data_IF_568604397704
#
_entry.id   IF_568604397704
#
_cell.length_a   1.000
_cell.length_b   1.000
_cell.length_c   1.000
_cell.angle_alpha   90.00
_cell.angle_beta   90.00
_cell.angle_gamma   90.00
#
_symmetry.space_group_name_H-M   'P 1'
#
loop_
_entity.id
_entity.type
_entity.pdbx_description
1 polymer ?
#
# COMPACT_ATOMS: atom_id res chain seq x y z
N UNK A 1 -0.45 4.25 2.83
CA UNK A 1 -0.20 5.65 3.89
C UNK A 1 1.66 5.52 4.54
N UNK A 2 1.22 3.82 5.09
CA UNK A 2 2.82 3.59 6.08
C UNK A 2 3.74 3.85 4.75
N UNK A 3 3.42 2.77 3.38
CA UNK A 3 4.95 2.95 2.73
C UNK A 3 5.34 4.25 2.07
N UNK A 4 4.07 5.23 1.75
CA UNK A 4 4.73 6.71 1.40
C UNK A 4 5.31 6.95 2.44
N UNK A 5 4.99 7.54 3.90
CA UNK A 5 5.90 8.02 5.12
C UNK A 5 7.34 7.27 4.79
N UNK A 6 7.33 5.62 4.49
CA UNK A 6 8.26 5.25 4.89
C UNK A 6 9.42 5.70 3.90
N UNK A 7 8.72 5.52 2.37
CA UNK A 7 9.74 5.94 1.45
C UNK A 7 9.78 7.69 1.29
N UNK A 8 9.29 8.41 1.67
CA UNK A 8 9.91 9.79 2.64
C UNK A 8 10.69 9.92 3.42
N UNK A 9 11.15 9.05 4.22
CA UNK A 9 11.92 9.16 5.36
C UNK A 9 13.31 8.71 4.49
N UNK A 10 13.16 7.54 3.66
CA UNK A 10 14.30 7.04 3.11
C UNK A 10 15.16 7.43 2.08
N UNK A 11 14.18 8.69 1.63
CA UNK A 11 14.53 9.81 0.67
C UNK A 11 16.06 10.72 1.57
N UNK A 12 16.06 11.18 2.79
CA UNK A 12 16.61 12.08 3.67
C UNK A 12 17.77 10.56 3.88
N UNK A 13 17.28 9.54 4.89
CA UNK A 13 18.06 8.69 5.46
C UNK A 13 18.96 8.13 4.69
N UNK A 14 18.37 7.37 3.34
CA UNK A 14 19.00 6.97 2.26
C UNK A 14 19.99 5.76 3.00
N UNK A 15 18.80 4.64 3.30
CA UNK A 15 19.32 3.55 3.84
C UNK A 15 20.16 2.42 3.21
N UNK A 16 20.01 2.59 2.04
CA UNK A 16 21.09 1.70 1.35
C UNK A 16 22.06 2.28 0.42
N UNK A 17 22.85 1.91 0.56
CA UNK A 17 23.94 2.69 0.04
C UNK A 17 24.32 3.93 -0.23
N UNK A 18 23.55 4.74 0.64
CA UNK A 18 23.49 6.57 0.40
C UNK A 18 22.53 6.95 -0.58
N UNK A 19 21.79 6.05 -1.44
CA UNK A 19 20.46 6.02 -2.32
C UNK A 19 19.31 5.42 -1.89
N UNK A 20 18.17 6.62 -2.17
CA UNK A 20 16.93 6.37 -2.40
C UNK A 20 16.39 5.34 -3.44
N UNK A 21 15.63 4.16 -2.49
CA UNK A 21 14.89 3.38 -2.98
C UNK A 21 13.50 3.13 -2.72
N UNK A 22 12.50 3.22 -3.71
CA UNK A 22 11.13 2.62 -3.71
C UNK A 22 10.74 1.49 -3.63
N UNK A 23 12.05 0.52 -4.53
CA UNK A 23 12.02 -1.13 -4.64
C UNK A 23 12.93 -1.34 -3.93
N UNK A 24 12.72 -2.81 -4.33
CA UNK A 24 14.24 -3.41 -3.78
C UNK A 24 14.16 -4.56 -4.64
N UNK A 25 15.20 -5.83 -4.33
CA UNK A 25 15.35 -6.85 -5.47
C UNK A 25 15.88 -8.05 -4.24
N UNK A 26 16.04 -7.67 -3.03
CA UNK A 26 16.84 -8.49 -2.06
C UNK A 26 16.09 -8.64 -0.69
N UNK A 27 15.82 -9.66 -0.35
CA UNK A 27 15.08 -9.96 1.03
C UNK A 27 16.00 -8.42 2.23
N UNK A 28 17.22 -8.41 2.55
CA UNK A 28 18.38 -7.88 3.33
C UNK A 28 17.79 -6.31 3.05
N UNK A 29 17.64 -5.68 1.55
CA UNK A 29 17.00 -4.51 1.55
C UNK A 29 16.09 -3.98 2.05
N UNK A 30 14.88 -5.18 1.67
CA UNK A 30 13.66 -4.90 2.38
C UNK A 30 13.76 -4.65 4.04
N UNK A 31 14.10 -5.64 4.55
CA UNK A 31 14.34 -5.93 6.11
C UNK A 31 14.63 -4.69 6.56
N UNK A 32 16.01 -4.06 5.76
CA UNK A 32 16.00 -2.40 6.22
C UNK A 32 15.67 -1.33 5.84
N UNK A 33 14.91 -1.47 5.16
CA UNK A 33 13.70 -0.55 5.07
C UNK A 33 12.64 -0.82 5.34
N UNK A 34 12.28 -1.72 6.33
CA UNK A 34 10.93 -1.81 6.67
C UNK A 34 10.90 -1.78 8.15
N UNK A 35 12.69 -1.37 8.88
CA UNK A 35 13.13 -1.22 9.95
C UNK A 35 12.21 0.35 10.13
N UNK A 36 11.70 0.61 9.61
CA UNK A 36 11.46 2.41 10.32
C UNK A 36 10.06 2.01 9.94
N UNK A 37 9.83 2.24 11.54
CA UNK A 37 8.32 2.30 11.28
C UNK A 37 7.53 3.70 11.70
N UNK A 38 7.02 4.61 11.08
CA UNK A 38 6.41 5.82 10.67
C UNK A 38 5.45 6.34 12.08
N UNK A 39 5.28 7.15 12.73
CA UNK A 39 4.53 7.66 13.50
C UNK A 39 3.08 8.39 12.72
N UNK A 40 2.09 7.74 12.65
CA UNK A 40 0.77 8.31 11.68
C UNK A 40 0.05 9.36 12.60
N UNK A 41 0.01 10.25 12.19
CA UNK A 41 -0.73 11.51 12.68
C UNK A 41 -2.69 11.42 12.95
N UNK A 42 -2.68 10.97 14.39
CA UNK A 42 -4.35 10.10 14.41
C UNK A 42 -5.02 11.27 14.62
N UNK A 43 -4.71 12.75 14.60
CA UNK A 43 -5.71 13.58 14.76
C UNK A 43 -6.19 13.71 13.29
N UNK A 44 -5.23 14.14 12.06
CA UNK A 44 -5.79 14.40 10.63
C UNK A 44 -6.03 13.17 9.85
N UNK A 45 -5.78 11.67 10.60
CA UNK A 45 -5.97 10.45 10.21
C UNK A 45 -7.45 10.19 9.42
N UNK A 46 -8.46 10.70 10.29
CA UNK A 46 -9.96 10.60 9.61
C UNK A 46 -10.58 11.75 8.61
N UNK A 47 -9.79 12.53 8.43
CA UNK A 47 -9.88 13.59 7.39
C UNK A 47 -9.37 13.74 6.00
N UNK A 48 -7.84 12.89 6.29
CA UNK A 48 -6.73 12.39 5.24
C UNK A 48 -7.79 11.54 4.71
N UNK A 49 -7.95 10.03 5.35
CA UNK A 49 -8.71 8.91 4.33
C UNK A 49 -9.92 9.14 3.92
N UNK A 50 -10.44 10.32 4.42
CA UNK A 50 -11.48 10.90 3.71
C UNK A 50 -11.53 11.68 2.48
N UNK A 51 -10.60 12.32 2.71
CA UNK A 51 -9.84 13.34 1.26
C UNK A 51 -9.22 12.17 0.19
N UNK A 52 -8.55 11.06 0.71
CA UNK A 52 -8.41 10.27 -0.22
C UNK A 52 -9.63 9.46 -0.90
N UNK A 53 -10.70 9.32 -0.35
CA UNK A 53 -11.98 8.26 -0.27
C UNK A 53 -12.26 9.76 -1.72
N UNK A 54 -12.64 10.52 -1.22
CA UNK A 54 -13.04 11.99 -2.12
C UNK A 54 -12.26 11.72 -3.58
N UNK A 55 -10.95 11.61 -3.32
CA UNK A 55 -10.22 11.90 -4.51
C UNK A 55 -10.22 11.28 -5.53
N UNK A 56 -10.42 9.57 -4.77
CA UNK A 56 -10.63 8.28 -5.53
C UNK A 56 -12.08 8.43 -6.34
N UNK A 57 -13.30 9.06 -6.02
CA UNK A 57 -14.55 8.83 -6.07
C UNK A 57 -14.57 10.39 -7.35
N UNK A 58 -14.21 11.44 -6.93
CA UNK A 58 -14.03 12.49 -8.31
C UNK A 58 -13.05 11.75 -9.43
N UNK A 59 -12.17 11.36 -9.44
CA UNK A 59 -11.55 10.43 -10.29
C UNK A 59 -12.17 9.79 -10.99
N UNK A 60 -13.17 8.83 -10.48
CA UNK A 60 -14.42 8.17 -10.88
C UNK A 60 -15.22 8.94 -12.48
N UNK A 61 -15.42 9.73 -11.07
CA UNK A 61 -16.98 10.91 -12.24
C UNK A 61 -16.13 11.42 -13.19
N UNK A 62 -14.73 11.44 -12.75
CA UNK A 62 -14.12 12.33 -14.17
C UNK A 62 -14.12 11.69 -15.11
N UNK A 63 -13.69 10.76 -15.55
CA UNK A 63 -13.49 9.60 -16.32
C UNK A 63 -14.88 8.44 -16.47
N UNK A 64 -15.69 8.80 -15.97
CA UNK A 64 -16.83 8.09 -16.17
C UNK A 64 -16.89 7.19 -17.57
N UNK A 65 -16.59 8.29 -18.82
CA UNK A 65 -16.43 8.13 -20.07
C UNK A 65 -15.49 6.79 -20.53
N UNK A 66 -14.57 6.75 -19.96
CA UNK A 66 -13.03 5.76 -20.09
C UNK A 66 -13.18 4.69 -19.41
N UNK A 67 -13.01 3.51 -19.84
CA UNK A 67 -12.85 2.51 -19.23
C UNK A 67 -11.94 2.28 -18.11
N UNK A 68 -12.56 2.23 -17.23
CA UNK A 68 -11.50 1.80 -15.95
C UNK A 68 -11.62 0.69 -15.01
N UNK A 69 -10.30 0.15 -14.32
CA UNK A 69 -10.48 -0.91 -13.84
C UNK A 69 -10.00 -0.40 -11.85
N UNK A 70 -10.63 -1.05 -10.70
CA UNK A 70 -9.72 -0.91 -9.49
C UNK A 70 -9.78 -2.03 -9.25
N UNK A 71 -8.35 -2.12 -8.77
CA UNK A 71 -7.23 -3.18 -8.21
C UNK A 71 -6.87 -2.67 -7.35
N UNK A 72 -6.75 -3.45 -5.85
CA UNK A 72 -5.88 -3.70 -4.96
C UNK A 72 -4.77 -4.60 -4.73
N UNK A 73 -3.61 -4.27 -4.79
CA UNK A 73 -2.43 -4.29 -4.66
C UNK A 73 -2.20 -5.80 -4.35
N UNK A 74 -3.22 -5.70 -3.18
CA UNK A 74 -3.31 -7.17 -2.41
C UNK A 74 -3.98 -8.50 -2.99
N UNK A 75 -4.46 -8.23 -3.71
CA UNK A 75 -5.15 -8.72 -4.52
C UNK A 75 -4.99 -9.55 -5.74
N UNK A 76 -4.13 -8.48 -6.41
CA UNK A 76 -3.09 -9.14 -7.48
C UNK A 76 -1.82 -9.90 -7.02
N UNK A 77 -1.33 -10.08 -5.78
CA UNK A 77 -0.26 -10.65 -5.07
C UNK A 77 -0.57 -12.10 -4.65
N UNK A 78 -2.16 -12.02 -3.89
CA UNK A 78 -2.83 -13.03 -2.94
C UNK A 78 -3.31 -14.08 -4.29
N UNK A 79 -4.20 -13.73 -5.26
CA UNK A 79 -5.23 -13.85 -6.19
C UNK A 79 -4.73 -14.05 -7.65
N UNK A 80 -3.87 -14.77 -7.96
CA UNK A 80 -4.05 -15.36 -9.23
C UNK A 80 -4.90 -14.79 -10.61
N UNK A 81 -6.55 -14.83 -9.94
CA UNK A 81 -7.39 -14.70 -11.10
C UNK A 81 -7.53 -12.98 -11.52
N UNK A 82 -7.29 -12.34 -10.38
CA UNK A 82 -7.18 -10.80 -10.48
C UNK A 82 -6.22 -10.32 -11.39
N UNK A 83 -4.86 -10.94 -11.32
CA UNK A 83 -3.84 -10.70 -12.70
C UNK A 83 -4.57 -11.24 -14.06
N UNK A 84 -5.63 -12.17 -13.81
CA UNK A 84 -6.10 -12.24 -15.33
C UNK A 84 -7.61 -11.09 -15.53
N UNK A 85 -7.86 -10.75 -14.76
CA UNK A 85 -8.85 -9.66 -14.94
C UNK A 85 -8.14 -8.13 -15.32
N UNK A 86 -6.72 -8.28 -14.43
CA UNK A 86 -5.73 -7.08 -15.46
C UNK A 86 -5.68 -7.11 -16.72
N UNK A 87 -4.72 -8.61 -17.15
CA UNK A 87 -4.37 -8.61 -18.13
C UNK A 87 -5.71 -8.48 -19.22
N UNK A 88 -6.70 -9.11 -19.24
CA UNK A 88 -7.65 -8.95 -19.80
C UNK A 88 -8.57 -7.52 -20.03
N UNK A 89 -8.39 -6.87 -18.95
CA UNK A 89 -8.27 -5.43 -19.17
C UNK A 89 -8.00 -5.09 -19.99
N UNK A 90 -6.29 -5.09 -20.07
CA UNK A 90 -5.18 -4.46 -21.23
C UNK A 90 -5.46 -4.99 -22.50
N UNK A 91 -6.08 -6.56 -22.46
CA UNK A 91 -6.45 -6.91 -23.98
C UNK A 91 -5.01 -7.40 -24.72
N UNK A 92 -4.03 -7.46 -23.55
CA UNK A 92 -2.85 -8.73 -23.30
C UNK A 92 -3.28 -10.07 -23.37
N UNK A 93 -2.02 -10.91 -23.95
CA UNK A 93 -2.40 -12.19 -24.19
C UNK A 93 -1.97 -12.65 -22.36
N UNK A 94 -2.73 -13.70 -22.03
CA UNK A 94 -2.73 -13.88 -20.85
C UNK A 94 -0.85 -14.73 -20.13
N UNK A 95 -0.46 -14.11 -19.65
CA UNK A 95 1.13 -14.64 -19.36
C UNK A 95 1.18 -14.93 -17.96
N UNK A 96 2.25 -15.93 -17.52
CA UNK A 96 2.50 -15.68 -15.97
C UNK A 96 3.03 -14.85 -15.99
N UNK A 97 3.47 -13.76 -15.51
CA UNK A 97 3.75 -12.47 -14.86
C UNK A 97 4.89 -12.96 -13.73
N UNK A 98 5.93 -12.56 -14.28
CA UNK A 98 7.04 -12.49 -12.56
C UNK A 98 7.55 -10.96 -12.18
N UNK A 99 7.87 -10.81 -11.10
CA UNK A 99 8.64 -9.46 -10.76
C UNK A 99 9.72 -10.02 -9.96
N UNK A 100 11.03 -9.39 -9.96
CA UNK A 100 11.67 -9.02 -9.59
C UNK A 100 12.15 -8.25 -7.91
N UNK A 101 11.00 -7.67 -7.65
CA UNK A 101 10.61 -6.51 -6.69
C UNK A 101 10.29 -7.34 -5.74
N UNK A 102 10.81 -6.78 -4.76
CA UNK A 102 9.66 -7.51 -3.27
C UNK A 102 9.68 -6.88 -2.41
N UNK A 103 8.10 -7.09 -1.71
CA UNK A 103 7.24 -6.29 -1.26
C UNK A 103 7.89 -6.09 0.31
N UNK A 104 8.66 -4.74 0.52
CA UNK A 104 8.91 -4.07 1.54
C UNK A 104 8.45 -4.67 2.99
N UNK A 105 7.06 -4.21 3.05
CA UNK A 105 6.61 -4.55 4.10
C UNK A 105 5.40 -5.84 4.08
N UNK A 106 5.85 -6.86 5.13
CA UNK A 106 5.43 -7.89 5.37
C UNK A 106 4.64 -8.22 7.08
N UNK A 107 3.53 -8.94 6.59
CA UNK A 107 2.68 -9.39 7.94
C UNK A 107 2.20 -8.50 8.32
N UNK A 108 1.47 -8.29 9.73
CA UNK A 108 0.22 -7.68 9.95
C UNK A 108 0.49 -5.80 10.20
N UNK A 109 0.01 -4.91 9.40
CA UNK A 109 -0.07 -3.35 9.72
C UNK A 109 0.64 -2.79 11.01
N UNK A 110 -0.01 -3.56 12.17
CA UNK A 110 0.58 -2.98 14.03
C UNK A 110 2.06 -3.15 13.68
N UNK A 111 2.37 -3.94 12.69
CA UNK A 111 4.28 -4.49 13.26
C UNK A 111 5.22 -2.89 12.08
N UNK A 112 4.27 -2.41 11.50
CA UNK A 112 5.27 -1.22 10.64
C UNK A 112 4.55 -0.06 11.48
N UNK A 113 3.85 0.24 12.02
CA UNK A 113 3.60 1.96 12.58
C UNK A 113 3.84 1.41 13.98
N UNK A 114 4.46 2.94 14.60
CA UNK A 114 5.27 3.22 16.01
C UNK A 114 3.59 3.50 16.41
N UNK A 115 2.61 4.29 16.46
CA UNK A 115 1.89 4.31 17.37
C UNK A 115 0.74 3.63 16.92
N UNK A 116 0.70 2.53 16.81
CA UNK A 116 -0.44 1.53 16.02
C UNK A 116 -1.93 1.54 17.48
N UNK A 117 -1.24 1.78 18.63
CA UNK A 117 -2.98 1.53 19.31
C UNK A 117 -3.44 2.80 19.21
N UNK A 118 -2.83 3.57 18.85
CA UNK A 118 -3.83 5.21 18.46
C UNK A 118 -4.42 5.13 17.44
N UNK A 119 -3.45 4.56 16.25
CA UNK A 119 -4.45 4.53 15.08
C UNK A 119 -5.67 3.42 14.94
N UNK A 120 -5.35 2.14 15.52
CA UNK A 120 -6.47 1.24 16.26
C UNK A 120 -7.44 2.08 17.00
N UNK A 121 -7.19 2.76 17.80
CA UNK A 121 -8.51 3.44 18.29
C UNK A 121 -9.38 4.41 17.56
N UNK A 122 -8.80 5.24 16.73
CA UNK A 122 -8.76 6.02 15.83
C UNK A 122 -10.02 5.72 14.60
N UNK A 123 -9.82 4.37 14.12
CA UNK A 123 -9.90 3.76 13.20
C UNK A 123 -11.16 2.48 14.02
N UNK A 124 -11.10 2.29 14.84
CA UNK A 124 -12.19 0.88 15.46
C UNK A 124 -13.50 1.31 15.70
N UNK A 125 -14.25 0.74 14.90
CA UNK A 125 -16.02 1.16 14.52
C UNK A 125 -16.46 2.46 13.65
N UNK A 126 -15.18 2.80 12.82
CA UNK A 126 -15.56 3.65 12.05
C UNK A 126 -15.59 3.29 10.80
N UNK A 127 -15.91 3.95 9.27
CA UNK A 127 -16.18 3.53 8.08
C UNK A 127 -15.03 2.94 7.42
N UNK A 128 -13.65 3.39 8.01
CA UNK A 128 -12.79 2.87 8.07
C UNK A 128 -12.07 1.58 8.64
N UNK A 129 -12.70 0.80 9.71
CA UNK A 129 -12.14 0.06 10.26
C UNK A 129 -11.49 -1.37 9.59
N UNK A 130 -12.24 -1.29 8.42
CA UNK A 130 -11.62 -2.44 7.41
C UNK A 130 -10.41 -2.30 7.53
N UNK A 131 -9.82 -1.08 6.96
CA UNK A 131 -7.91 -0.92 7.31
C UNK A 131 -7.40 -1.51 8.25
N UNK A 132 -7.99 -1.86 9.29
CA UNK A 132 -7.86 -2.66 10.26
C UNK A 132 -6.95 -3.97 10.50
N UNK A 133 -8.17 -4.56 9.64
CA UNK A 133 -8.21 -5.56 9.76
C UNK A 133 -7.84 -6.76 7.86
N UNK A 134 -7.63 -5.74 7.18
CA UNK A 134 -6.66 -6.14 5.72
C UNK A 134 -5.21 -6.82 6.76
N UNK A 135 -5.13 -7.69 7.58
CA UNK A 135 -4.07 -8.94 7.71
C UNK A 135 -3.67 -9.96 6.47
N UNK A 136 -2.50 -9.36 5.84
CA UNK A 136 -1.82 -9.98 4.96
C UNK A 136 -1.30 -11.34 4.96
N UNK A 137 -2.38 -12.36 4.58
CA UNK A 137 -1.70 -13.45 4.66
C UNK A 137 -0.70 -13.57 3.89
N UNK A 138 0.19 -13.83 4.31
CA UNK A 138 1.22 -14.75 3.21
C UNK A 138 1.74 -15.56 3.29
#
# INVERSE_FOLDING_TARGET
MVSVLANSHDRYAKLLNGTHKSHVHSQEEADALSSFKPTINSTSLMSDLKEVAMKAARALEYFNSTRHIIVYYEDVVTDPTKLKDVLEFLSVPQLELTSRQIKIHKGPLAEHVKNWDEVFKTLNGTEYEQFLCMDYKV
#
